data_IF_828369259713
#
_entry.id   IF_828369259713
#
_cell.length_a   1.000
_cell.length_b   1.000
_cell.length_c   1.000
_cell.angle_alpha   90.00
_cell.angle_beta   90.00
_cell.angle_gamma   90.00
#
_symmetry.space_group_name_H-M   'P 1'
#
loop_
_entity.id
_entity.type
_entity.pdbx_description
1 polymer ?
#
# COMPACT_ATOMS: atom_id res chain seq x y z
N UNK A 1 3.22 -19.92 -3.74
CA UNK A 1 4.02 -19.47 -4.74
C UNK A 1 3.51 -20.54 -5.99
N UNK A 2 3.83 -19.55 -7.60
CA UNK A 2 3.87 -19.91 -8.51
C UNK A 2 5.35 -19.94 -9.01
N UNK A 3 5.41 -21.35 -9.81
CA UNK A 3 7.31 -21.32 -10.12
C UNK A 3 7.29 -20.70 -11.06
N UNK A 4 6.83 -19.62 -11.98
CA UNK A 4 6.92 -18.76 -12.73
C UNK A 4 7.25 -17.58 -12.28
N UNK A 5 7.08 -17.38 -11.10
CA UNK A 5 7.56 -16.20 -10.20
C UNK A 5 8.20 -16.43 -8.38
N UNK A 6 9.28 -16.53 -9.01
CA UNK A 6 10.03 -17.12 -7.47
C UNK A 6 10.18 -15.79 -6.60
N UNK A 7 10.42 -15.83 -5.48
CA UNK A 7 10.70 -14.68 -4.80
C UNK A 7 12.29 -14.27 -4.75
N UNK A 8 12.31 -12.32 -5.07
CA UNK A 8 13.30 -12.21 -5.15
C UNK A 8 14.40 -12.14 -4.05
N UNK A 9 13.81 -12.12 -2.50
CA UNK A 9 15.13 -12.72 -1.77
C UNK A 9 13.97 -13.52 -0.78
N UNK A 10 14.44 -15.56 -0.98
CA UNK A 10 13.61 -16.38 -0.30
C UNK A 10 14.05 -16.97 1.22
N UNK A 11 15.30 -15.83 1.58
CA UNK A 11 15.82 -15.91 2.85
C UNK A 11 15.24 -14.81 3.77
N UNK A 12 14.36 -13.84 3.21
CA UNK A 12 13.64 -12.99 3.83
C UNK A 12 12.32 -13.18 4.33
N UNK A 13 11.83 -13.75 3.19
CA UNK A 13 10.54 -14.23 3.05
C UNK A 13 10.16 -15.64 4.12
N UNK A 14 11.09 -16.46 4.35
CA UNK A 14 11.18 -17.39 5.05
C UNK A 14 11.18 -17.07 6.88
N UNK A 15 12.22 -16.24 6.47
CA UNK A 15 12.21 -15.27 8.06
C UNK A 15 11.12 -14.42 8.34
N UNK A 16 10.18 -13.64 7.64
CA UNK A 16 8.96 -13.58 7.92
C UNK A 16 7.93 -14.05 7.88
N UNK A 17 8.24 -14.80 7.46
CA UNK A 17 6.94 -16.46 7.92
C UNK A 17 7.32 -17.08 8.64
N UNK A 18 8.29 -17.47 9.38
CA UNK A 18 8.68 -17.77 10.80
C UNK A 18 8.22 -16.56 12.23
N UNK A 19 8.75 -15.30 12.03
CA UNK A 19 8.07 -14.40 12.89
C UNK A 19 6.67 -14.40 12.77
N UNK A 20 6.08 -14.26 11.52
CA UNK A 20 4.63 -14.19 11.72
C UNK A 20 3.39 -15.29 12.46
N UNK A 21 4.78 -16.83 12.52
CA UNK A 21 4.02 -17.77 13.45
C UNK A 21 4.21 -17.34 14.68
N UNK A 22 5.55 -17.07 15.22
CA UNK A 22 6.22 -16.91 16.80
C UNK A 22 5.10 -15.86 17.13
N UNK A 23 4.39 -14.67 16.28
CA UNK A 23 3.20 -13.77 16.36
C UNK A 23 1.77 -14.01 16.82
N UNK A 24 1.63 -15.39 16.79
CA UNK A 24 0.08 -16.01 16.62
C UNK A 24 -0.51 -15.75 15.61
N UNK A 25 -0.08 -15.23 14.37
CA UNK A 25 -0.16 -15.03 13.11
C UNK A 25 -1.08 -13.14 13.08
N UNK A 26 -0.54 -12.73 14.67
CA UNK A 26 -1.22 -11.18 14.20
C UNK A 26 -0.18 -10.24 13.36
N UNK A 27 -1.20 -10.42 12.39
CA UNK A 27 -0.86 -9.09 11.38
C UNK A 27 -0.12 -7.61 12.00
N UNK A 28 -1.37 -7.13 12.48
CA UNK A 28 -0.26 -5.99 12.98
C UNK A 28 1.14 -5.27 13.55
N UNK A 29 1.27 -6.41 14.52
CA UNK A 29 2.58 -6.54 14.79
C UNK A 29 3.86 -7.09 13.74
N UNK A 30 3.36 -7.86 12.66
CA UNK A 30 4.12 -8.16 10.99
C UNK A 30 3.92 -6.79 10.61
N UNK A 31 3.02 -6.08 10.57
CA UNK A 31 3.07 -4.71 9.50
C UNK A 31 3.99 -3.84 10.29
N UNK A 32 3.66 -3.70 11.96
CA UNK A 32 4.48 -2.75 12.26
C UNK A 32 6.21 -3.18 12.17
N UNK A 33 6.29 -4.39 12.19
CA UNK A 33 8.23 -4.81 11.86
C UNK A 33 8.58 -4.69 10.88
N UNK A 34 7.78 -4.34 9.67
CA UNK A 34 7.82 -4.26 8.48
C UNK A 34 8.28 -3.07 8.33
N UNK A 35 7.09 -1.94 8.82
CA UNK A 35 7.44 -0.43 8.38
C UNK A 35 8.24 0.02 9.36
N UNK A 36 8.91 -0.46 10.38
CA UNK A 36 9.94 0.13 11.34
C UNK A 36 11.43 -0.69 10.93
N UNK A 37 11.33 -1.51 9.57
CA UNK A 37 12.50 -2.22 8.92
C UNK A 37 13.52 -0.97 8.63
N UNK A 38 14.53 -1.17 8.39
CA UNK A 38 15.40 -0.17 7.41
C UNK A 38 15.04 0.13 6.38
N UNK A 39 14.70 -1.54 5.96
CA UNK A 39 14.62 -1.18 4.29
C UNK A 39 13.18 -0.49 4.11
N UNK A 40 12.45 -0.68 4.38
CA UNK A 40 11.06 0.24 4.53
C UNK A 40 11.29 1.78 4.73
N UNK A 41 11.89 1.88 5.72
CA UNK A 41 12.15 3.54 5.62
C UNK A 41 13.24 4.25 4.97
N UNK A 42 13.90 3.72 3.99
CA UNK A 42 14.96 4.34 2.77
C UNK A 42 14.51 5.46 1.98
N UNK A 43 15.09 6.26 2.33
CA UNK A 43 14.93 7.14 0.77
C UNK A 43 14.52 6.97 -0.51
N UNK A 44 13.56 7.23 -1.44
CA UNK A 44 13.65 7.19 -2.78
C UNK A 44 15.13 7.66 -3.50
N UNK A 45 15.38 8.59 -2.88
CA UNK A 45 16.83 9.48 -3.79
C UNK A 45 17.59 8.60 -4.34
N UNK A 46 17.88 8.49 -5.53
CA UNK A 46 19.23 7.49 -6.17
C UNK A 46 20.70 8.29 -5.87
N UNK A 47 21.43 7.41 -5.95
CA UNK A 47 22.81 7.54 -6.63
C UNK A 47 23.71 6.49 -7.08
N UNK A 48 24.69 6.86 -7.77
CA UNK A 48 25.46 5.90 -8.66
C UNK A 48 25.47 3.99 -8.30
N UNK A 49 25.22 3.65 -7.02
CA UNK A 49 25.30 2.47 -6.73
C UNK A 49 23.77 1.92 -6.55
N UNK A 50 23.45 2.43 -6.91
CA UNK A 50 21.29 2.46 -6.15
C UNK A 50 20.53 2.64 -7.36
N UNK A 51 21.22 3.52 -8.11
CA UNK A 51 20.28 3.86 -9.64
C UNK A 51 19.13 2.56 -10.28
N UNK A 52 20.06 1.70 -10.48
CA UNK A 52 19.52 0.42 -11.58
C UNK A 52 18.93 -0.41 -9.92
N UNK A 53 19.41 -0.42 -9.06
CA UNK A 53 18.44 -1.23 -8.13
C UNK A 53 17.16 -1.84 -8.11
N UNK A 54 16.58 -2.84 -8.37
CA UNK A 54 14.43 -3.10 -8.57
C UNK A 54 14.89 -3.84 -7.40
N UNK A 55 16.13 -5.06 -6.65
CA UNK A 55 15.84 -5.93 -6.16
C UNK A 55 16.49 -6.15 -4.56
N UNK A 56 17.65 -5.27 -4.38
CA UNK A 56 18.02 -5.80 -3.18
C UNK A 56 17.81 -4.37 -2.31
N UNK A 57 16.35 -3.84 -2.26
CA UNK A 57 16.10 -2.76 -1.29
C UNK A 57 17.22 -1.86 -1.19
N UNK A 58 18.16 -1.37 -2.11
CA UNK A 58 18.95 -0.02 -1.51
C UNK A 58 18.07 1.16 -1.56
N UNK A 59 17.23 0.97 -1.95
CA UNK A 59 16.40 2.54 -1.81
C UNK A 59 14.62 2.16 -1.62
N UNK A 60 13.78 2.64 -1.48
CA UNK A 60 12.63 2.94 -1.53
C UNK A 60 12.47 3.35 -2.78
N UNK A 61 11.61 2.77 -3.75
CA UNK A 61 10.73 2.17 -5.35
C UNK A 61 9.60 4.05 -4.81
N UNK A 62 9.63 4.52 -5.73
CA UNK A 62 8.66 5.55 -5.71
C UNK A 62 6.86 4.93 -6.12
N UNK A 63 6.11 4.84 -5.59
CA UNK A 63 4.79 4.31 -6.05
C UNK A 63 4.15 4.76 -5.72
N UNK A 64 2.50 5.05 -6.86
CA UNK A 64 1.73 6.22 -6.60
C UNK A 64 0.78 5.90 -5.62
N UNK A 65 0.08 6.16 -4.59
CA UNK A 65 -0.96 6.00 -3.87
C UNK A 65 -2.22 6.39 -4.45
N UNK A 66 -2.83 4.85 -4.07
CA UNK A 66 -4.50 4.77 -4.50
C UNK A 66 -5.46 6.18 -4.52
N UNK A 67 -5.91 6.63 -5.19
CA UNK A 67 -7.26 7.68 -5.16
C UNK A 67 -7.73 7.63 -3.92
N UNK A 68 -8.43 6.07 -3.53
CA UNK A 68 -8.92 6.07 -2.63
C UNK A 68 -8.61 6.35 -0.97
N UNK A 69 -7.12 6.15 -0.74
CA UNK A 69 -6.18 5.66 0.25
C UNK A 69 -6.21 7.83 0.16
N UNK A 70 -5.38 8.12 -0.77
CA UNK A 70 -5.10 9.77 -0.76
C UNK A 70 -6.19 10.68 -0.36
N UNK A 71 -7.59 10.32 -0.85
CA UNK A 71 -8.89 10.64 -0.19
C UNK A 71 -8.93 10.84 1.13
N UNK A 72 -8.66 9.41 1.37
CA UNK A 72 -9.09 9.39 3.22
C UNK A 72 -8.07 10.12 3.56
N UNK A 73 -7.12 9.74 3.30
CA UNK A 73 -5.69 10.87 4.30
C UNK A 73 -6.01 12.25 4.14
N UNK A 74 -6.30 12.79 2.67
CA UNK A 74 -6.78 13.81 3.04
C UNK A 74 -7.75 14.54 3.30
N UNK A 75 -8.84 13.62 4.05
CA UNK A 75 -9.97 13.80 4.87
C UNK A 75 -9.89 13.67 6.27
N UNK A 76 -8.71 12.95 6.85
CA UNK A 76 -8.22 12.91 7.82
C UNK A 76 -6.82 13.85 8.23
N UNK A 77 -6.56 14.92 7.36
CA UNK A 77 -5.69 15.22 7.77
C UNK A 77 -6.47 16.91 7.70
N UNK A 78 -7.44 17.14 6.93
CA UNK A 78 -8.33 18.43 6.83
C UNK A 78 -9.61 18.34 7.77
N UNK A 79 -9.61 16.86 8.92
CA UNK A 79 -11.13 16.67 9.61
C UNK A 79 -12.30 16.96 8.55
N UNK A 80 -12.29 16.88 7.27
CA UNK A 80 -13.77 16.78 6.29
C UNK A 80 -14.20 15.14 6.48
N UNK A 81 -15.64 15.75 6.63
CA UNK A 81 -16.64 13.85 6.14
C UNK A 81 -16.76 14.34 4.52
N UNK A 82 -16.60 13.24 4.26
CA UNK A 82 -17.08 12.42 2.53
C UNK A 82 -18.41 12.29 2.51
N UNK A 83 -19.10 12.07 1.66
CA UNK A 83 -20.37 11.72 1.51
C UNK A 83 -20.68 11.07 0.43
N UNK A 84 -20.56 9.99 0.53
CA UNK A 84 -21.04 8.88 -1.18
C UNK A 84 -21.88 8.40 -0.30
N UNK A 85 -22.72 8.44 -2.25
CA UNK A 85 -24.07 7.86 -2.29
C UNK A 85 -24.10 6.08 -1.81
N UNK A 86 -24.94 5.43 -0.81
CA UNK A 86 -25.24 4.71 -0.62
C UNK A 86 -24.40 4.28 1.11
N UNK A 87 -23.38 5.01 1.23
CA UNK A 87 -22.65 5.27 2.62
C UNK A 87 -23.34 6.35 3.21
N UNK A 88 -22.57 5.96 4.55
CA UNK A 88 -23.10 6.89 5.75
C UNK A 88 -21.91 8.31 5.64
N UNK A 89 -22.45 9.11 6.49
CA UNK A 89 -21.75 10.25 6.29
C UNK A 89 -20.36 10.04 6.90
N UNK A 90 -18.89 10.00 6.36
CA UNK A 90 -17.81 10.17 7.08
C UNK A 90 -17.31 8.66 6.35
N UNK A 91 -18.04 7.99 5.82
CA UNK A 91 -17.20 6.83 5.33
C UNK A 91 -16.31 7.12 4.80
N UNK A 92 -15.10 6.02 4.65
CA UNK A 92 -14.23 5.84 4.13
C UNK A 92 -14.37 5.64 2.37
N UNK A 93 -13.46 6.06 1.34
CA UNK A 93 -13.42 5.84 0.35
C UNK A 93 -12.67 4.47 -0.11
N UNK A 94 -12.27 3.54 0.82
CA UNK A 94 -11.70 2.38 0.83
C UNK A 94 -13.15 1.83 1.14
N UNK A 95 -13.79 1.74 1.54
CA UNK A 95 -14.95 1.14 1.70
C UNK A 95 -16.14 1.33 0.10
N UNK A 96 -15.91 2.01 -0.44
CA UNK A 96 -16.91 2.13 -1.90
C UNK A 96 -16.29 0.75 -2.57
N UNK A 97 -17.80 -0.36 -2.67
CA UNK A 97 -17.39 -1.17 -3.23
C UNK A 97 -17.63 -1.59 -4.44
N UNK A 98 -18.62 -0.21 -5.08
CA UNK A 98 -18.96 -0.40 -6.07
C UNK A 98 -17.85 0.05 -7.22
N UNK A 99 -16.96 -0.44 -8.28
CA UNK A 99 -16.39 0.42 -9.18
C UNK A 99 -16.99 1.02 -10.07
N UNK A 100 -18.13 1.28 -10.46
CA UNK A 100 -18.55 2.39 -11.33
C UNK A 100 -19.15 3.52 -10.46
N UNK A 101 -18.58 3.61 -9.37
CA UNK A 101 -19.09 4.77 -8.65
C UNK A 101 -17.79 6.07 -9.00
N UNK A 102 -19.08 6.95 -9.84
CA UNK A 102 -18.52 8.04 -10.01
C UNK A 102 -18.04 8.93 -9.22
N UNK A 103 -16.71 9.94 -8.84
CA UNK A 103 -16.45 10.84 -7.94
C UNK A 103 -15.33 11.44 -8.58
N UNK A 104 -15.52 12.84 -8.75
CA UNK A 104 -14.22 13.85 -9.30
C UNK A 104 -12.77 13.82 -9.13
N UNK A 105 -12.86 13.56 -7.30
CA UNK A 105 -11.51 13.43 -7.02
C UNK A 105 -11.00 11.82 -7.58
N UNK A 106 -11.86 10.86 -7.29
CA UNK A 106 -11.29 9.55 -7.45
C UNK A 106 -11.05 9.22 -9.02
N UNK A 107 -11.86 9.71 -10.02
CA UNK A 107 -11.59 9.28 -11.31
C UNK A 107 -10.63 10.68 -11.91
N UNK A 108 -10.01 11.63 -11.18
CA UNK A 108 -9.14 12.60 -11.57
C UNK A 108 -7.76 12.19 -11.07
N UNK A 109 -8.32 11.35 -10.16
CA UNK A 109 -6.65 10.29 -9.58
C UNK A 109 -6.20 9.26 -10.13
N UNK A 110 -7.01 8.66 -10.72
CA UNK A 110 -6.73 7.41 -11.50
C UNK A 110 -7.41 5.83 -10.78
N UNK A 111 -8.53 6.38 -9.71
CA UNK A 111 -9.52 4.91 -9.38
C UNK A 111 -9.62 4.01 -10.23
N UNK A 112 -8.85 2.85 -10.26
CA UNK A 112 -9.32 1.69 -11.28
C UNK A 112 -10.67 1.53 -11.22
N UNK A 113 -11.18 1.55 -12.44
CA UNK A 113 -12.87 0.98 -13.17
C UNK A 113 -12.61 -0.03 -13.40
N UNK A 114 -13.68 -1.10 -12.65
CA UNK A 114 -14.01 -2.53 -12.90
C UNK A 114 -14.59 -2.58 -14.01
N UNK A 115 -14.15 -2.00 -15.27
CA UNK A 115 -14.71 -2.45 -16.69
C UNK A 115 -14.16 -3.68 -17.09
N UNK A 116 -14.84 -4.73 -16.92
CA UNK A 116 -14.41 -5.67 -18.11
C UNK A 116 -15.41 -5.80 -19.03
#
# INVERSE_FOLDING_TARGET
MRISNPPSNPELLDKLASQFTEYNYDFKKLVRDVCNSRAYQLSTRTNRSNEDDLRNFARAQLRRMRAEVLLDVISQVTQTKNKFQGLPLGARALQIADGRFSNYFLTTFGRATRET
#
